data_IF_418949930340
#
_entry.id   IF_418949930340
#
_cell.length_a   1.000
_cell.length_b   1.000
_cell.length_c   1.000
_cell.angle_alpha   90.00
_cell.angle_beta   90.00
_cell.angle_gamma   90.00
#
_symmetry.space_group_name_H-M   'P 1'
#
loop_
_entity.id
_entity.type
_entity.pdbx_description
1 polymer ?
#
# COMPACT_ATOMS: atom_id res chain seq x y z
N UNK A 1 -7.59 -21.72 -13.93
CA UNK A 1 -7.28 -22.63 -13.17
C UNK A 1 -6.01 -21.77 -12.31
N UNK A 2 -4.87 -21.76 -12.54
CA UNK A 2 -3.27 -21.37 -11.92
C UNK A 2 -3.94 -19.72 -11.51
N UNK A 3 -4.26 -18.97 -12.67
CA UNK A 3 -4.95 -17.87 -12.23
C UNK A 3 -5.76 -17.52 -11.28
N UNK A 4 -6.38 -18.44 -11.23
CA UNK A 4 -7.77 -17.86 -10.26
C UNK A 4 -6.91 -18.70 -8.80
N UNK A 5 -5.85 -19.46 -8.36
CA UNK A 5 -5.15 -19.92 -7.55
C UNK A 5 -4.60 -18.49 -7.22
N UNK A 6 -3.63 -17.94 -8.06
CA UNK A 6 -2.66 -17.12 -7.84
C UNK A 6 -3.38 -15.60 -7.53
N UNK A 7 -4.84 -15.45 -8.04
CA UNK A 7 -5.19 -14.21 -7.65
C UNK A 7 -6.11 -13.72 -6.14
N UNK A 8 -6.73 -15.34 -5.74
CA UNK A 8 -7.06 -15.61 -4.69
C UNK A 8 -5.77 -15.38 -3.83
N UNK A 9 -4.46 -15.90 -3.86
CA UNK A 9 -3.66 -15.94 -3.12
C UNK A 9 -2.77 -14.61 -2.91
N UNK A 10 -2.90 -13.55 -4.07
CA UNK A 10 -2.82 -12.44 -4.14
C UNK A 10 -3.81 -11.16 -3.26
N UNK A 11 -4.97 -11.68 -3.47
CA UNK A 11 -5.79 -10.74 -2.66
C UNK A 11 -5.97 -10.92 -0.99
N UNK A 12 -5.51 -12.58 -0.34
CA UNK A 12 -5.17 -12.45 0.95
C UNK A 12 -4.30 -11.85 1.47
N UNK A 13 -3.18 -12.01 0.95
CA UNK A 13 -1.97 -11.46 1.21
C UNK A 13 -1.81 -9.64 1.26
N UNK A 14 -2.87 -9.42 0.20
CA UNK A 14 -2.63 -7.76 0.04
C UNK A 14 -3.73 -7.29 1.41
N UNK A 15 -5.01 -7.87 1.30
CA UNK A 15 -5.62 -7.78 2.16
C UNK A 15 -5.41 -8.05 3.57
N UNK A 16 -4.36 -8.77 3.72
CA UNK A 16 -3.31 -9.06 5.48
C UNK A 16 -2.33 -7.65 5.49
N UNK A 17 -1.78 -7.50 4.28
CA UNK A 17 -0.58 -5.96 4.20
C UNK A 17 -1.36 -5.36 4.48
N UNK A 18 -2.50 -4.42 4.00
CA UNK A 18 -3.59 -3.81 4.67
C UNK A 18 -4.08 -3.39 5.89
N UNK A 19 -4.21 -4.74 6.16
CA UNK A 19 -4.75 -4.87 8.19
C UNK A 19 -3.47 -4.25 8.75
N UNK A 20 -2.08 -4.84 8.39
CA UNK A 20 -0.92 -4.48 9.04
C UNK A 20 -0.17 -3.10 8.81
N UNK A 21 -1.15 -2.18 7.94
CA UNK A 21 -0.55 -0.86 7.74
C UNK A 21 -1.72 -0.27 8.20
N UNK A 22 -2.94 -0.95 9.00
CA UNK A 22 -4.08 -0.54 10.16
C UNK A 22 -3.51 -0.30 10.95
N UNK A 23 -3.01 -0.94 11.38
CA UNK A 23 -2.52 -1.82 12.72
C UNK A 23 -1.09 -0.72 13.55
N UNK A 24 -0.18 -0.51 12.08
CA UNK A 24 0.86 0.10 12.74
C UNK A 24 0.72 1.71 11.98
N UNK A 25 -0.30 1.96 11.58
CA UNK A 25 -0.41 3.73 11.04
C UNK A 25 -1.27 3.98 12.20
N UNK A 26 -1.21 4.99 13.08
CA UNK A 26 -2.25 5.56 14.27
C UNK A 26 -3.84 6.45 13.91
N UNK A 27 -4.56 5.84 14.26
CA UNK A 27 -6.07 6.56 13.83
C UNK A 27 -5.75 8.12 14.80
N UNK A 28 -5.16 8.74 14.63
CA UNK A 28 -5.17 9.81 15.83
C UNK A 28 -4.76 11.47 14.79
N UNK A 29 -5.16 12.26 15.62
CA UNK A 29 -4.62 13.46 14.98
C UNK A 29 -3.08 13.72 15.13
N UNK A 30 -2.31 14.38 13.90
CA UNK A 30 -3.11 14.86 12.78
C UNK A 30 -4.14 14.27 11.91
N UNK A 31 -4.55 13.95 11.62
CA UNK A 31 -5.43 13.06 10.42
C UNK A 31 -5.32 13.71 9.07
N UNK A 32 -6.16 14.54 8.81
CA UNK A 32 -6.63 15.58 7.86
C UNK A 32 -4.90 15.43 6.45
N UNK A 33 -3.36 16.03 7.30
CA UNK A 33 -2.55 16.46 7.23
C UNK A 33 -1.62 15.34 7.00
N UNK A 34 -1.94 14.15 7.97
CA UNK A 34 -0.60 13.12 7.75
C UNK A 34 -1.50 11.69 8.05
N UNK A 35 -1.75 11.36 9.02
CA UNK A 35 -2.22 9.83 9.33
C UNK A 35 -3.34 9.39 8.07
N UNK A 36 -4.60 10.43 7.97
CA UNK A 36 -5.44 9.61 6.77
C UNK A 36 -4.67 9.79 5.44
N UNK A 37 -3.68 10.72 5.03
CA UNK A 37 -2.77 10.68 3.78
C UNK A 37 -1.75 9.44 3.88
N UNK A 38 -1.28 8.99 4.36
CA UNK A 38 -0.65 7.88 4.86
C UNK A 38 -1.30 6.82 4.49
N UNK A 39 -2.63 6.34 4.77
CA UNK A 39 -3.14 5.38 4.46
C UNK A 39 -4.33 5.47 3.13
N UNK A 40 -4.08 6.41 2.35
CA UNK A 40 -5.22 7.07 1.53
C UNK A 40 -4.47 6.39 0.16
N UNK A 41 -3.77 6.60 -0.67
CA UNK A 41 -3.13 5.12 -1.40
C UNK A 41 -2.95 3.62 -1.29
N UNK A 42 -2.75 3.28 -0.29
CA UNK A 42 -3.01 1.69 0.61
C UNK A 42 -4.34 1.60 0.05
N UNK A 43 -5.53 2.26 0.60
CA UNK A 43 -6.83 1.83 1.15
C UNK A 43 -7.58 1.78 -0.53
N UNK A 44 -6.79 2.63 -1.47
CA UNK A 44 -7.03 2.63 -2.79
C UNK A 44 -7.40 1.17 -3.66
N UNK A 45 -6.64 -0.03 -3.26
CA UNK A 45 -6.68 -1.41 -3.77
C UNK A 45 -5.27 -1.07 -4.75
N UNK A 46 -5.25 -2.01 -5.38
CA UNK A 46 -4.08 -2.55 -6.01
C UNK A 46 -3.71 -4.45 -6.32
N UNK A 47 -2.83 -4.56 -7.01
CA UNK A 47 -2.76 -6.09 -7.34
C UNK A 47 -2.03 -6.96 -6.43
N UNK A 48 -1.53 -6.01 -5.35
CA UNK A 48 -0.77 -6.92 -4.08
C UNK A 48 0.43 -7.50 -4.82
N UNK A 49 1.43 -7.77 -5.78
CA UNK A 49 2.21 -7.98 -6.28
C UNK A 49 3.42 -8.35 -5.20
N UNK A 50 4.10 -6.75 -4.77
CA UNK A 50 5.14 -6.75 -3.53
C UNK A 50 4.76 -7.53 -2.41
N UNK A 51 3.53 -6.88 -1.47
CA UNK A 51 3.65 -7.98 -0.88
C UNK A 51 3.05 -9.33 -0.87
N UNK A 52 2.55 -9.67 -1.91
CA UNK A 52 2.09 -11.12 -2.45
C UNK A 52 3.53 -11.80 -2.28
N UNK A 53 4.27 -10.86 -3.02
CA UNK A 53 5.63 -12.05 -3.18
C UNK A 53 6.41 -11.55 -2.30
N UNK A 54 6.46 -10.74 -1.35
CA UNK A 54 7.23 -11.31 -0.12
C UNK A 54 6.49 -11.90 1.08
N UNK A 55 5.60 -12.07 1.10
CA UNK A 55 4.75 -13.20 2.18
C UNK A 55 5.28 -14.79 1.63
N UNK A 56 4.96 -14.66 -0.12
CA UNK A 56 5.11 -16.11 -0.80
C UNK A 56 6.45 -16.84 -0.56
N UNK A 57 7.48 -16.04 -0.63
CA UNK A 57 8.45 -16.01 -0.70
C UNK A 57 9.16 -16.16 1.28
N UNK A 58 8.93 -15.63 1.80
CA UNK A 58 9.09 -15.92 3.42
C UNK A 58 8.37 -17.44 3.55
N UNK A 59 7.50 -17.68 3.16
CA UNK A 59 6.06 -18.86 3.38
C UNK A 59 6.94 -20.41 2.76
N UNK A 60 7.59 -19.95 1.65
CA UNK A 60 8.66 -21.05 0.48
C UNK A 60 9.93 -21.03 1.17
N UNK A 61 10.79 -20.49 2.17
CA UNK A 61 11.29 -20.65 2.87
C UNK A 61 10.74 -21.04 4.62
N UNK A 62 10.11 -21.75 5.07
CA UNK A 62 9.50 -22.06 5.69
C UNK A 62 8.89 -20.99 6.93
N UNK A 63 8.97 -19.85 6.73
CA UNK A 63 8.35 -18.86 7.31
C UNK A 63 6.73 -18.72 7.30
N UNK A 64 6.29 -18.14 8.00
CA UNK A 64 5.21 -17.86 8.30
C UNK A 64 4.67 -16.30 7.83
N UNK A 65 2.99 -15.85 7.39
CA UNK A 65 2.37 -14.90 7.25
C UNK A 65 3.21 -13.76 8.17
N UNK A 66 2.94 -14.12 9.41
CA UNK A 66 3.18 -13.38 10.34
C UNK A 66 4.40 -12.54 10.46
N UNK A 67 5.43 -13.46 10.34
CA UNK A 67 7.01 -13.13 10.04
C UNK A 67 7.55 -12.46 9.23
N UNK A 68 6.41 -12.64 8.44
CA UNK A 68 6.78 -11.39 6.60
C UNK A 68 6.02 -9.73 6.77
N UNK A 69 4.93 -9.73 7.71
CA UNK A 69 4.32 -8.62 8.02
C UNK A 69 4.88 -7.41 8.07
N UNK A 70 5.95 -7.12 8.82
CA UNK A 70 6.66 -5.98 8.71
C UNK A 70 7.49 -5.86 7.48
N UNK A 71 8.13 -6.63 7.24
CA UNK A 71 8.92 -6.34 5.58
C UNK A 71 7.57 -6.08 4.07
N UNK A 72 6.48 -6.80 4.72
CA UNK A 72 5.01 -6.50 3.51
C UNK A 72 4.63 -5.00 3.53
N UNK A 73 4.46 -4.80 5.10
CA UNK A 73 3.84 -3.32 5.38
C UNK A 73 4.67 -2.42 4.50
N UNK A 74 6.37 -2.74 5.34
CA UNK A 74 7.33 -1.75 4.96
C UNK A 74 7.30 -1.60 3.15
N UNK A 75 7.25 -2.58 2.24
CA UNK A 75 7.24 -2.35 1.50
C UNK A 75 6.24 -1.22 0.50
N UNK A 76 4.73 -2.09 1.15
CA UNK A 76 3.79 -1.17 0.12
C UNK A 76 3.61 -0.15 0.86
N UNK A 77 4.26 0.58 1.99
CA UNK A 77 3.83 1.85 1.98
C UNK A 77 5.20 3.00 1.52
N UNK A 78 6.53 2.04 1.33
CA UNK A 78 7.53 2.41 0.35
C UNK A 78 6.87 3.04 -0.75
N UNK A 79 6.41 1.64 -1.62
CA UNK A 79 6.08 1.81 -2.75
C UNK A 79 4.86 2.87 -3.14
N UNK A 80 4.00 3.19 -2.45
CA UNK A 80 2.41 4.16 -2.04
C UNK A 80 3.19 5.58 -2.21
N UNK A 81 4.48 5.87 -1.26
CA UNK A 81 5.03 6.93 -1.09
C UNK A 81 5.98 7.15 -2.65
N UNK A 82 6.30 6.24 -3.16
CA UNK A 82 6.90 6.36 -4.44
C UNK A 82 6.16 6.82 -5.72
N UNK A 83 4.57 6.01 -5.41
CA UNK A 83 3.48 6.32 -6.26
C UNK A 83 3.07 7.64 -6.39
N UNK A 84 3.01 8.35 -5.13
CA UNK A 84 2.63 10.02 -4.82
C UNK A 84 3.65 10.84 -5.29
N UNK A 85 4.78 10.72 -5.21
CA UNK A 85 6.08 11.15 -5.52
C UNK A 85 6.38 11.18 -7.48
N UNK A 86 5.45 9.84 -8.29
CA UNK A 86 5.66 9.63 -9.28
C UNK A 86 4.16 10.38 -10.24
N UNK A 87 3.43 10.65 -9.52
CA UNK A 87 2.10 11.42 -9.64
C UNK A 87 2.26 12.53 -9.98
N UNK A 88 3.21 13.34 -8.71
CA UNK A 88 3.44 15.02 -9.31
C UNK A 88 4.65 15.20 -9.86
N UNK A 89 5.25 14.07 -10.06
CA UNK A 89 6.48 14.41 -11.13
C UNK A 89 5.91 14.03 -13.04
N UNK A 90 5.17 13.18 -12.55
CA UNK A 90 4.44 13.30 -13.83
C UNK A 90 3.39 13.90 -14.27
N UNK A 91 2.72 14.74 -13.03
CA UNK A 91 1.32 15.65 -13.53
C UNK A 91 0.47 14.55 -13.89
N UNK A 92 0.33 13.57 -12.78
CA UNK A 92 -0.89 12.77 -13.23
C UNK A 92 -2.07 13.33 -12.31
N UNK A 93 -3.23 13.04 -13.17
CA UNK A 93 -4.53 13.67 -12.49
C UNK A 93 -5.23 12.75 -11.36
N UNK A 94 -5.19 11.34 -11.92
CA UNK A 94 -6.17 10.23 -10.91
C UNK A 94 -5.10 9.05 -11.16
N UNK A 95 -5.18 8.26 -9.76
CA UNK A 95 -5.04 7.38 -9.46
C UNK A 95 -6.18 5.92 -8.73
N UNK A 96 -5.89 4.86 -9.63
CA UNK A 96 -7.00 3.81 -9.33
C UNK A 96 -8.50 4.11 -8.70
N UNK A 97 -8.84 5.30 -9.76
CA UNK A 97 -10.14 6.05 -10.65
C UNK A 97 -10.68 6.95 -9.09
N UNK A 98 -9.78 7.41 -8.66
CA UNK A 98 -9.82 8.60 -7.94
C UNK A 98 -8.71 9.69 -8.04
N UNK A 99 -9.27 11.21 -7.70
CA UNK A 99 -7.70 12.13 -8.01
C UNK A 99 -6.50 11.94 -7.13
N UNK A 100 -5.16 12.11 -7.96
CA UNK A 100 -4.11 12.07 -7.20
C UNK A 100 -4.15 13.04 -5.65
N UNK A 101 -3.36 12.66 -5.24
CA UNK A 101 -3.22 13.46 -3.71
C UNK A 101 -2.50 14.76 -4.00
N UNK A 102 -1.59 15.40 -4.98
CA UNK A 102 -1.47 16.87 -5.29
C UNK A 102 -3.04 17.42 -5.40
N UNK A 103 -3.52 16.84 -6.30
CA UNK A 103 -4.71 17.11 -7.10
C UNK A 103 -5.98 17.79 -6.35
N UNK A 104 -6.10 16.21 -4.70
CA UNK A 104 -7.18 17.21 -3.82
C UNK A 104 -6.74 17.98 -2.57
N UNK A 105 -4.96 17.73 -2.56
CA UNK A 105 -3.92 18.65 -1.64
C UNK A 105 -3.31 19.37 -2.28
N UNK A 106 -2.23 19.55 -1.70
CA UNK A 106 -1.29 20.27 -2.79
C UNK A 106 0.37 19.38 -2.24
N UNK A 107 0.88 20.36 -3.31
CA UNK A 107 1.91 19.28 -3.53
C UNK A 107 3.04 18.87 -2.43
N UNK A 108 3.35 20.31 -1.83
CA UNK A 108 3.99 20.32 -0.80
C UNK A 108 3.69 19.35 0.75
N UNK A 109 2.15 19.32 0.73
CA UNK A 109 1.63 18.20 2.02
C UNK A 109 1.79 16.82 1.26
N UNK A 110 1.82 16.32 0.02
CA UNK A 110 1.65 15.38 -0.57
C UNK A 110 3.23 14.94 -0.98
N UNK A 111 3.74 15.69 -1.31
CA UNK A 111 4.99 15.39 -1.26
C UNK A 111 6.13 14.63 0.50
N UNK A 112 5.43 15.65 1.41
CA UNK A 112 5.56 15.70 2.63
C UNK A 112 5.41 13.86 3.81
#
# INVERSE_FOLDING_TARGET
MADDVMKSMLAEYSSYTLKGIHYFIPDKEPRKYLYDLITDYPNRGGKGFRPGLCISTCKAFGGSANQALYSAVSLELLHNAFLIHDDIEDESTSRRNKPTMHQYNNSAIAIN
#
